data_IF_011521528703
#
_entry.id   IF_011521528703
#
_cell.length_a   1.000
_cell.length_b   1.000
_cell.length_c   1.000
_cell.angle_alpha   90.00
_cell.angle_beta   90.00
_cell.angle_gamma   90.00
#
_symmetry.space_group_name_H-M   'P 1'
#
loop_
_entity.id
_entity.type
_entity.pdbx_description
1 polymer ?
#
# COMPACT_ATOMS: atom_id res chain seq x y z
N UNK A 1 13.41 6.47 -3.93
CA UNK A 1 12.16 6.52 -2.52
C UNK A 1 10.94 5.56 -3.17
N UNK A 2 10.77 4.16 -2.84
CA UNK A 2 9.95 3.41 -2.82
C UNK A 2 8.54 3.87 -2.24
N UNK A 3 7.61 3.99 -3.25
CA UNK A 3 6.35 4.02 -2.73
C UNK A 3 5.11 3.13 -3.34
N UNK A 4 4.14 2.65 -2.10
CA UNK A 4 3.50 1.26 -2.35
C UNK A 4 2.28 1.74 -2.49
N UNK A 5 1.72 1.36 -3.45
CA UNK A 5 -0.57 1.43 -3.42
C UNK A 5 -1.12 0.35 -2.69
N UNK A 6 -1.64 0.44 -1.59
CA UNK A 6 -2.36 -0.50 -1.43
C UNK A 6 -4.29 0.00 -1.44
N UNK A 7 -5.27 -1.18 -2.12
CA UNK A 7 -6.50 -1.22 -2.50
C UNK A 7 -6.94 -1.80 -0.92
N UNK A 8 -7.21 -0.93 0.22
CA UNK A 8 -7.73 -1.40 1.37
C UNK A 8 -9.22 -1.19 1.38
N UNK A 9 -9.84 -2.16 1.64
CA UNK A 9 -11.26 -2.08 1.99
C UNK A 9 -11.82 -1.50 3.17
N UNK A 10 -13.12 -0.40 3.00
CA UNK A 10 -13.20 1.00 3.99
C UNK A 10 -12.98 0.30 5.41
N UNK A 11 -13.79 -0.54 5.92
CA UNK A 11 -13.72 -0.84 6.86
C UNK A 11 -12.36 -1.39 7.73
N UNK A 12 -11.80 -1.58 7.29
CA UNK A 12 -10.10 -1.86 7.43
C UNK A 12 -8.88 -1.13 7.54
N UNK A 13 -9.18 0.04 6.97
CA UNK A 13 -8.87 1.79 7.00
C UNK A 13 -8.26 1.96 8.59
N UNK A 14 -8.79 1.55 9.04
CA UNK A 14 -8.34 2.14 10.93
C UNK A 14 -7.08 1.31 11.49
N UNK A 15 -7.33 -0.12 10.69
CA UNK A 15 -6.45 -1.41 11.50
C UNK A 15 -5.07 -1.02 10.49
N UNK A 16 -5.09 -0.40 9.47
CA UNK A 16 -4.04 -0.21 8.59
C UNK A 16 -3.55 1.10 9.11
N UNK A 17 -4.52 1.62 8.91
CA UNK A 17 -3.38 3.28 9.62
C UNK A 17 -2.90 2.83 10.77
N UNK A 18 -3.29 2.37 11.87
CA UNK A 18 -2.80 1.76 13.36
C UNK A 18 -1.39 1.24 13.11
N UNK A 19 -1.38 0.03 12.09
CA UNK A 19 -0.42 -0.84 11.52
C UNK A 19 0.94 0.05 11.13
N UNK A 20 0.45 0.64 10.30
CA UNK A 20 1.59 1.64 9.28
C UNK A 20 2.02 2.84 10.33
N UNK A 21 1.53 3.65 11.21
CA UNK A 21 1.72 4.04 12.35
C UNK A 21 2.79 3.78 13.25
N UNK A 22 2.36 2.52 13.35
CA UNK A 22 3.50 1.66 14.49
C UNK A 22 5.10 1.23 14.01
N UNK A 23 4.88 1.65 12.36
CA UNK A 23 6.17 1.06 11.74
C UNK A 23 6.58 2.11 11.46
N UNK A 24 6.13 3.31 11.64
CA UNK A 24 6.67 4.91 11.47
C UNK A 24 6.58 4.88 10.27
N UNK A 25 5.75 3.96 9.61
CA UNK A 25 5.50 4.43 7.98
C UNK A 25 4.82 6.03 7.70
N UNK A 26 5.51 6.96 7.01
CA UNK A 26 4.53 8.21 6.22
C UNK A 26 3.23 7.68 5.48
N UNK A 27 2.17 7.86 5.50
CA UNK A 27 1.01 7.49 4.86
C UNK A 27 0.35 8.29 4.17
N UNK A 28 -0.02 8.18 3.71
CA UNK A 28 -0.67 9.49 2.40
C UNK A 28 -2.69 8.55 2.29
N UNK A 29 -3.26 8.79 3.03
CA UNK A 29 -4.61 8.26 2.67
C UNK A 29 -5.65 9.24 1.62
N UNK A 30 -5.47 8.47 0.44
CA UNK A 30 -6.15 9.88 -0.77
C UNK A 30 -7.99 8.76 -0.13
N UNK A 31 -8.65 9.95 -0.28
CA UNK A 31 -10.18 9.60 0.09
C UNK A 31 -10.65 10.15 -1.31
N UNK A 32 -11.32 9.32 -2.04
CA UNK A 32 -12.18 9.03 -3.22
C UNK A 32 -12.45 10.21 -4.36
N UNK A 33 -12.05 11.75 -3.98
CA UNK A 33 -12.53 13.40 -4.16
C UNK A 33 -11.57 14.05 -4.38
N UNK A 34 -10.66 13.89 -3.89
CA UNK A 34 -9.07 14.77 -4.10
C UNK A 34 -8.24 14.57 -5.12
N UNK A 35 -7.69 13.97 -5.87
CA UNK A 35 -7.28 13.25 -6.82
C UNK A 35 -7.28 11.95 -7.85
N UNK A 36 -7.98 11.45 -8.78
CA UNK A 36 -8.24 10.84 -9.40
C UNK A 36 -7.10 10.54 -10.42
N UNK A 37 -6.40 12.19 -10.78
CA UNK A 37 -4.94 12.01 -11.69
C UNK A 37 -4.25 11.48 -10.91
N UNK A 38 -4.00 11.86 -9.42
CA UNK A 38 -2.44 11.19 -8.93
C UNK A 38 -2.85 9.63 -8.78
N UNK A 39 -4.26 9.17 -8.44
CA UNK A 39 -4.47 7.73 -8.32
C UNK A 39 -4.43 6.92 -9.61
N UNK A 40 -4.44 7.29 -10.66
CA UNK A 40 -4.40 7.11 -12.18
C UNK A 40 -3.23 7.18 -12.70
N UNK A 41 -1.87 8.23 -12.13
CA UNK A 41 -0.50 8.01 -12.38
C UNK A 41 0.02 7.05 -11.35
N UNK A 42 0.19 6.25 -10.26
CA UNK A 42 0.36 5.62 -9.47
C UNK A 42 -0.03 4.22 -10.20
N UNK A 43 -1.12 3.84 -10.45
CA UNK A 43 -1.69 3.30 -11.37
C UNK A 43 -0.77 2.90 -12.82
N UNK A 44 -0.90 3.50 -13.26
CA UNK A 44 0.07 3.21 -14.47
C UNK A 44 1.32 3.11 -14.64
N UNK A 45 2.18 3.66 -12.98
CA UNK A 45 3.80 3.29 -12.64
C UNK A 45 3.71 1.75 -12.16
N UNK A 46 2.45 1.51 -11.08
CA UNK A 46 2.48 0.25 -10.94
C UNK A 46 2.43 -0.72 -11.88
N UNK A 47 1.34 -0.45 -13.06
CA UNK A 47 1.44 -1.37 -14.41
C UNK A 47 2.53 -1.30 -14.63
N UNK A 48 3.32 -0.17 -15.26
CA UNK A 48 4.85 -0.31 -15.76
C UNK A 48 6.03 -1.15 -15.08
N UNK A 49 5.89 -1.75 -13.73
CA UNK A 49 6.83 -2.17 -13.21
C UNK A 49 6.28 -4.39 -13.05
N UNK A 50 7.72 -5.08 -12.83
CA UNK A 50 6.94 -6.34 -13.16
C UNK A 50 6.60 -6.83 -12.44
N UNK A 51 5.51 -7.62 -12.44
CA UNK A 51 4.55 -8.29 -11.80
C UNK A 51 5.43 -9.19 -10.61
N UNK A 52 5.18 -8.59 -9.57
CA UNK A 52 6.15 -9.36 -7.56
C UNK A 52 4.98 -10.64 -7.65
N UNK A 53 5.93 -11.57 -7.51
CA UNK A 53 5.40 -12.76 -6.84
C UNK A 53 4.48 -13.06 -5.62
N UNK A 54 3.15 -13.31 -5.38
CA UNK A 54 2.71 -12.66 -4.58
C UNK A 54 3.34 -13.45 -3.18
N UNK A 55 4.64 -14.85 -3.30
CA UNK A 55 5.13 -15.32 -2.37
C UNK A 55 6.39 -14.23 -1.85
N UNK A 56 6.54 -13.60 -3.14
CA UNK A 56 7.94 -12.34 -2.47
C UNK A 56 7.05 -11.67 -1.78
N UNK A 57 6.32 -11.26 -1.77
CA UNK A 57 5.07 -9.85 -1.51
C UNK A 57 4.95 -10.48 0.43
N UNK A 58 4.52 -11.88 0.13
CA UNK A 58 3.93 -12.55 1.60
C UNK A 58 5.24 -12.94 2.60
N UNK A 59 6.52 -13.28 1.63
CA UNK A 59 7.59 -13.92 2.53
C UNK A 59 8.36 -12.14 3.05
N UNK A 60 8.31 -10.92 2.41
CA UNK A 60 8.89 -9.82 2.72
C UNK A 60 8.32 -8.96 3.93
N UNK A 61 6.87 -9.42 3.67
CA UNK A 61 5.96 -8.65 5.01
C UNK A 61 6.14 -9.51 6.28
N UNK A 62 5.83 -10.70 5.93
CA UNK A 62 6.48 -11.94 7.03
C UNK A 62 7.88 -11.51 7.82
N UNK A 63 8.57 -11.25 6.74
CA UNK A 63 10.29 -11.01 7.60
C UNK A 63 10.18 -9.52 8.11
N UNK A 64 9.07 -8.69 7.57
CA UNK A 64 9.26 -7.44 8.99
C UNK A 64 8.10 -7.52 9.52
N UNK A 65 7.65 -8.72 10.28
CA UNK A 65 6.96 -8.72 11.34
C UNK A 65 5.55 -8.86 11.09
N UNK A 66 5.14 -8.53 9.90
CA UNK A 66 3.91 -8.37 9.78
C UNK A 66 3.24 -9.85 9.34
N UNK A 67 2.29 -10.38 10.26
CA UNK A 67 1.86 -11.60 10.89
C UNK A 67 0.21 -11.65 9.64
N UNK A 68 0.24 -12.25 8.67
CA UNK A 68 -1.13 -13.03 7.61
C UNK A 68 -1.41 -13.84 7.55
#
# INVERSE_FOLDING_TARGET
MTTVVLKIPKNKVPIFRSFLKKHHMKIHIIEKKEDEDIMAKWIDEGMKSEEVPEEVVFETLRKNGITI
#
